data_IF_586955154970
#
_entry.id   IF_586955154970
#
_cell.length_a   1.000
_cell.length_b   1.000
_cell.length_c   1.000
_cell.angle_alpha   90.00
_cell.angle_beta   90.00
_cell.angle_gamma   90.00
#
_symmetry.space_group_name_H-M   'P 1'
#
loop_
_entity.id
_entity.type
_entity.pdbx_description
1 polymer ?
#
# COMPACT_ATOMS: atom_id res chain seq x y z
N UNK A 1 40.07 -47.41 20.65
CA UNK A 1 40.04 -46.01 20.72
C UNK A 1 39.52 -45.82 19.51
N UNK A 2 38.30 -45.71 20.13
CA UNK A 2 37.04 -45.63 18.74
C UNK A 2 36.99 -44.08 17.70
N UNK A 3 37.31 -44.21 16.63
CA UNK A 3 37.01 -42.53 15.93
C UNK A 3 35.23 -42.59 15.30
N UNK A 4 35.35 -41.27 16.26
CA UNK A 4 33.63 -40.80 15.86
C UNK A 4 33.33 -39.94 14.77
N UNK A 5 32.75 -40.75 13.63
CA UNK A 5 32.75 -39.86 12.44
C UNK A 5 31.11 -39.07 12.94
N UNK A 6 31.95 -37.68 11.92
CA UNK A 6 30.64 -36.30 12.15
C UNK A 6 30.08 -36.30 11.17
N UNK A 7 28.90 -36.39 11.10
CA UNK A 7 27.67 -36.61 10.26
C UNK A 7 27.47 -34.87 10.09
N UNK A 8 28.10 -34.31 9.31
CA UNK A 8 27.59 -32.95 8.47
C UNK A 8 26.35 -33.07 7.85
N UNK A 9 24.49 -32.36 8.30
CA UNK A 9 23.91 -31.93 8.09
C UNK A 9 23.60 -31.36 6.84
N UNK A 10 23.56 -31.71 5.68
CA UNK A 10 23.40 -30.25 4.45
C UNK A 10 21.77 -29.59 4.87
N UNK A 11 21.84 -28.62 5.44
CA UNK A 11 20.16 -28.03 4.62
C UNK A 11 20.13 -27.50 3.73
N UNK A 12 19.25 -28.29 3.10
CA UNK A 12 18.48 -27.44 1.43
C UNK A 12 17.68 -26.53 1.75
N UNK A 13 18.59 -24.79 1.32
CA UNK A 13 17.86 -23.99 1.60
C UNK A 13 16.86 -23.84 0.30
N UNK A 14 15.59 -23.80 1.31
CA UNK A 14 13.58 -23.73 0.41
C UNK A 14 14.11 -22.27 -0.17
N UNK A 15 14.59 -21.96 -1.71
CA UNK A 15 14.08 -20.95 -2.25
C UNK A 15 12.40 -20.34 -2.15
N UNK A 16 12.51 -19.35 -1.09
CA UNK A 16 10.96 -18.35 -0.90
C UNK A 16 10.97 -18.11 -2.18
N UNK A 17 9.67 -18.49 -2.93
CA UNK A 17 8.41 -17.98 -3.55
C UNK A 17 8.05 -16.42 -3.12
N UNK A 18 8.84 -15.46 -3.87
CA UNK A 18 8.24 -14.07 -3.68
C UNK A 18 7.04 -13.92 -4.52
N UNK A 19 5.98 -14.32 -3.83
CA UNK A 19 4.48 -14.11 -4.79
C UNK A 19 4.51 -12.55 -4.86
N UNK A 20 4.40 -12.06 -5.92
CA UNK A 20 3.76 -10.41 -6.40
C UNK A 20 2.97 -10.10 -5.12
N UNK A 21 2.81 -8.99 -4.54
CA UNK A 21 2.37 -8.66 -3.22
C UNK A 21 0.87 -7.77 -4.60
N UNK A 22 0.03 -8.57 -3.80
CA UNK A 22 -1.48 -7.61 -4.59
C UNK A 22 -1.50 -6.46 -4.12
N UNK A 23 -2.04 -5.63 -4.59
CA UNK A 23 -2.02 -4.22 -4.33
C UNK A 23 -3.44 -4.05 -3.99
N UNK A 24 -2.57 -2.93 -2.88
CA UNK A 24 -3.68 -2.69 -1.62
C UNK A 24 -4.90 -2.24 -1.82
N UNK A 25 -4.78 -1.97 -3.36
CA UNK A 25 -6.45 -1.33 -3.75
C UNK A 25 -6.66 -1.65 -5.32
N UNK A 26 -7.67 -1.62 -5.82
CA UNK A 26 -8.24 -1.59 -7.31
C UNK A 26 -9.40 -0.56 -7.31
N UNK A 27 -8.92 0.57 -8.43
CA UNK A 27 -9.59 1.44 -8.97
C UNK A 27 -10.53 1.35 -9.91
N UNK A 28 -11.73 1.75 -9.96
CA UNK A 28 -12.77 1.23 -10.87
C UNK A 28 -12.35 2.30 -11.98
N UNK A 29 -12.67 2.16 -13.22
CA UNK A 29 -12.68 3.08 -14.12
C UNK A 29 -13.12 4.46 -14.26
N UNK A 30 -14.29 4.71 -13.39
CA UNK A 30 -14.78 5.78 -12.94
C UNK A 30 -14.32 6.25 -11.94
N UNK A 31 -13.86 6.00 -10.62
CA UNK A 31 -12.84 6.15 -9.88
C UNK A 31 -11.36 7.09 -10.40
N UNK A 32 -11.35 6.15 -11.15
CA UNK A 32 -9.84 7.24 -12.12
C UNK A 32 -10.39 8.14 -12.80
N UNK A 33 -11.50 8.51 -13.20
CA UNK A 33 -11.77 9.24 -14.35
C UNK A 33 -11.83 10.78 -13.20
N UNK A 34 -12.99 10.60 -11.88
CA UNK A 34 -13.35 11.54 -11.37
C UNK A 34 -12.18 11.90 -9.94
N UNK A 35 -10.90 10.90 -10.08
CA UNK A 35 -9.87 11.05 -9.58
C UNK A 35 -9.10 12.54 -10.27
N UNK A 36 -8.76 12.06 -11.59
CA UNK A 36 -8.43 13.04 -12.72
C UNK A 36 -8.97 14.43 -12.98
N UNK A 37 -10.23 14.52 -12.66
CA UNK A 37 -10.92 15.54 -12.51
C UNK A 37 -10.82 16.53 -11.32
N UNK A 38 -11.05 15.56 -9.97
CA UNK A 38 -10.39 16.28 -8.63
C UNK A 38 -9.21 17.12 -9.11
N UNK A 39 -8.18 16.38 -9.33
CA UNK A 39 -6.47 17.12 -9.62
C UNK A 39 -6.31 17.97 -10.69
N UNK A 40 -7.20 18.01 -11.96
CA UNK A 40 -7.41 19.08 -12.72
C UNK A 40 -7.67 20.77 -12.27
N UNK A 41 -8.58 20.47 -11.34
CA UNK A 41 -8.65 21.05 -10.16
C UNK A 41 -7.68 22.70 -9.63
N UNK A 42 -7.71 23.56 -9.63
CA UNK A 42 -6.49 24.57 -9.67
C UNK A 42 -6.12 24.46 -7.81
N UNK A 43 -7.11 24.11 -6.85
CA UNK A 43 -6.83 23.71 -5.44
C UNK A 43 -6.17 22.60 -5.45
N UNK A 44 -5.86 21.73 -6.18
CA UNK A 44 -5.16 20.12 -6.69
C UNK A 44 -3.56 20.75 -7.06
N UNK A 45 -3.36 21.52 -7.44
CA UNK A 45 -1.88 21.90 -8.20
C UNK A 45 -0.65 21.97 -6.83
N UNK A 46 0.09 21.54 -7.47
CA UNK A 46 1.19 20.86 -6.40
C UNK A 46 1.27 19.36 -5.41
N UNK A 47 -0.16 18.78 -5.29
CA UNK A 47 -0.18 17.66 -4.76
C UNK A 47 -0.16 16.30 -5.75
N UNK A 48 0.90 15.27 -5.13
CA UNK A 48 0.86 14.24 -5.68
C UNK A 48 0.21 13.06 -6.36
N UNK A 49 -1.06 13.34 -4.81
CA UNK A 49 -2.11 12.51 -5.84
C UNK A 49 -2.98 12.83 -4.27
N UNK A 50 -3.94 11.61 -4.35
CA UNK A 50 -5.16 11.66 -3.25
C UNK A 50 -4.37 10.52 -1.84
N UNK A 51 -4.48 11.10 -1.03
CA UNK A 51 -4.22 9.49 0.24
C UNK A 51 -5.84 9.22 1.27
N UNK A 52 -5.54 8.11 0.90
CA UNK A 52 -7.01 7.08 1.77
C UNK A 52 -6.46 7.30 3.31
N UNK A 53 -7.50 7.65 4.20
CA UNK A 53 -7.20 7.30 5.34
C UNK A 53 -8.72 6.56 5.90
N UNK A 54 -8.53 6.70 7.26
CA UNK A 54 -9.25 6.01 8.17
C UNK A 54 -9.36 6.53 9.38
N UNK A 55 -10.73 7.57 10.01
CA UNK A 55 -11.29 8.21 11.24
C UNK A 55 -12.40 7.14 11.57
N UNK A 56 -12.05 7.16 13.05
CA UNK A 56 -12.72 6.89 14.43
C UNK A 56 -14.37 7.42 14.02
N UNK A 57 -15.44 7.18 14.06
CA UNK A 57 -17.08 7.57 13.87
C UNK A 57 -17.42 6.79 15.07
N UNK A 58 -18.33 7.37 15.99
CA UNK A 58 -18.90 6.93 16.76
C UNK A 58 -18.71 5.97 17.93
N UNK A 59 -19.48 4.76 18.33
CA UNK A 59 -18.83 3.62 19.34
C UNK A 59 -18.10 2.60 18.59
N UNK A 60 -18.37 2.49 17.53
CA UNK A 60 -17.06 1.01 17.13
C UNK A 60 -17.10 1.26 15.47
N UNK A 61 -17.20 2.80 15.03
CA UNK A 61 -17.39 2.94 13.47
C UNK A 61 -16.10 3.74 13.07
N UNK A 62 -16.02 2.94 11.79
CA UNK A 62 -15.02 3.62 10.52
C UNK A 62 -15.26 4.11 9.89
N UNK A 63 -14.60 5.90 9.43
CA UNK A 63 -15.24 5.85 8.19
C UNK A 63 -13.81 5.94 7.58
N UNK A 64 -14.05 6.15 5.98
CA UNK A 64 -12.79 6.52 5.11
C UNK A 64 -12.55 7.92 4.90
N UNK A 65 -11.78 8.75 4.86
CA UNK A 65 -11.20 9.69 4.12
C UNK A 65 -10.33 9.85 3.09
N UNK A 66 -10.96 11.14 2.32
CA UNK A 66 -9.50 11.62 0.96
C UNK A 66 -9.30 13.06 1.33
N UNK A 67 -8.08 13.01 1.20
CA UNK A 67 -7.13 13.82 1.67
C UNK A 67 -6.74 14.52 0.14
N UNK A 68 -6.11 15.64 0.12
CA UNK A 68 -4.53 15.96 -1.07
C UNK A 68 -3.55 15.35 -0.02
N UNK A 69 -2.73 14.79 -0.84
CA UNK A 69 -1.01 14.23 -0.87
C UNK A 69 -0.22 15.12 -1.22
N UNK A 70 0.57 16.23 -0.97
CA UNK A 70 1.67 16.45 -1.08
C UNK A 70 3.23 15.55 -1.28
N UNK A 71 3.29 14.97 -0.14
CA UNK A 71 4.33 14.07 -0.29
C UNK A 71 3.75 12.38 0.40
N UNK A 72 4.74 11.66 0.42
CA UNK A 72 4.55 10.20 0.64
C UNK A 72 5.15 10.15 2.27
N UNK A 73 4.56 9.93 3.09
CA UNK A 73 5.28 9.11 4.24
C UNK A 73 5.90 7.76 4.27
N UNK A 74 7.11 7.65 5.21
CA UNK A 74 7.67 7.03 5.07
C UNK A 74 6.92 5.22 5.44
N UNK A 75 5.67 5.19 5.84
CA UNK A 75 5.04 4.17 5.90
C UNK A 75 3.58 4.00 5.11
N UNK A 76 3.35 5.05 4.41
CA UNK A 76 2.46 4.75 3.45
C UNK A 76 2.88 4.04 2.26
N UNK A 77 1.70 3.43 1.70
CA UNK A 77 2.08 3.09 0.41
C UNK A 77 1.31 3.56 -0.48
N UNK A 78 1.84 3.75 -1.69
CA UNK A 78 1.59 4.29 -3.05
C UNK A 78 0.95 3.15 -4.03
N UNK A 79 -0.26 3.65 -4.60
CA UNK A 79 -0.20 2.54 -5.62
C UNK A 79 -0.71 3.87 -6.76
N UNK A 80 -0.06 3.51 -8.01
CA UNK A 80 -0.23 3.91 -9.32
C UNK A 80 -1.31 2.88 -10.21
N UNK A 81 -2.04 3.62 -10.67
CA UNK A 81 -3.16 3.25 -11.89
C UNK A 81 -3.41 4.14 -12.79
N UNK A 82 -3.76 3.94 -13.85
CA UNK A 82 -3.95 4.45 -15.21
C UNK A 82 -3.43 5.78 -14.99
N UNK A 83 -2.39 6.14 -14.62
CA UNK A 83 -1.92 7.63 -14.58
C UNK A 83 -1.99 8.47 -13.86
N UNK A 84 -3.02 7.86 -12.13
CA UNK A 84 -3.71 8.53 -10.97
C UNK A 84 -2.51 7.66 -9.63
N UNK A 85 -2.09 8.43 -8.72
CA UNK A 85 -1.24 8.29 -7.83
C UNK A 85 -2.12 8.01 -6.55
N UNK A 86 -2.45 6.85 -5.96
CA UNK A 86 -3.48 7.26 -4.78
C UNK A 86 -1.90 6.50 -3.47
N UNK A 87 -1.87 7.32 -2.58
CA UNK A 87 -1.63 6.77 -1.05
C UNK A 87 -2.35 6.63 0.14
N UNK A 88 -2.18 5.47 0.62
CA UNK A 88 -3.28 5.07 1.60
C UNK A 88 -1.78 4.79 3.05
N UNK A 89 -2.59 5.73 3.60
CA UNK A 89 -2.70 5.57 5.36
C UNK A 89 -2.16 4.35 5.55
N UNK A 90 -0.85 4.19 6.75
CA UNK A 90 -0.63 3.04 6.87
C UNK A 90 -1.99 2.49 8.28
N UNK A 91 -2.74 3.57 8.84
CA UNK A 91 -3.75 2.92 9.35
C UNK A 91 -5.03 2.53 8.88
N UNK A 92 -5.34 2.56 7.14
CA UNK A 92 -6.22 2.17 6.14
C UNK A 92 -5.40 1.10 5.84
N UNK A 93 -4.80 0.23 6.02
CA UNK A 93 -3.72 -0.79 5.46
C UNK A 93 -4.67 -2.01 6.34
N UNK A 94 -5.29 -2.57 5.63
CA UNK A 94 -5.92 -4.10 6.33
C UNK A 94 -4.59 -5.07 5.92
N UNK A 95 -3.59 -4.99 6.91
CA UNK A 95 -2.63 -5.91 7.42
C UNK A 95 -3.38 -7.02 7.72
#
# INVERSE_FOLDING_TARGET
MATKTIASATVRAVKKRVLPSRAALVLTQSAIHKVKEIMAKEDAKGFIGLKVGVRQRGCNGLSYTLEYAKEKGMLDEEVKQDGVTVIIDRKAQLT
#
